data_IF_946142467090
#
_entry.id   IF_946142467090
#
_cell.length_a   1.000
_cell.length_b   1.000
_cell.length_c   1.000
_cell.angle_alpha   90.00
_cell.angle_beta   90.00
_cell.angle_gamma   90.00
#
_symmetry.space_group_name_H-M   'P 1'
#
loop_
_entity.id
_entity.type
_entity.pdbx_description
1 polymer ?
#
# COMPACT_ATOMS: atom_id res chain seq x y z
N UNK A 1 -34.71 9.11 -19.92
CA UNK A 1 -33.06 9.70 -19.75
C UNK A 1 -32.25 8.10 -19.66
N UNK A 2 -31.61 7.72 -19.90
CA UNK A 2 -30.88 7.01 -19.73
C UNK A 2 -29.96 6.61 -17.86
N UNK A 3 -30.34 5.87 -17.20
CA UNK A 3 -30.20 5.67 -15.90
C UNK A 3 -28.45 5.72 -15.86
N UNK A 4 -28.07 6.77 -15.45
CA UNK A 4 -26.66 7.24 -14.87
C UNK A 4 -26.19 5.93 -14.27
N UNK A 5 -24.94 5.25 -14.79
CA UNK A 5 -24.46 4.03 -13.57
C UNK A 5 -24.15 4.46 -12.56
N UNK A 6 -24.55 4.91 -11.34
CA UNK A 6 -24.03 5.47 -10.22
C UNK A 6 -24.65 4.72 -9.25
N UNK A 7 -23.51 3.78 -9.17
CA UNK A 7 -23.51 2.89 -7.82
C UNK A 7 -24.23 2.91 -6.14
N UNK A 8 -23.31 4.09 -6.32
CA UNK A 8 -23.23 4.19 -4.69
C UNK A 8 -22.80 5.95 -4.80
N UNK A 9 -23.23 6.54 -3.69
CA UNK A 9 -23.10 7.90 -3.15
C UNK A 9 -22.10 8.15 -2.56
N UNK A 10 -20.75 8.46 -2.56
CA UNK A 10 -19.51 8.44 -1.30
C UNK A 10 -19.71 10.13 -0.62
N UNK A 11 -20.00 9.80 0.46
CA UNK A 11 -20.13 10.89 1.28
C UNK A 11 -19.28 10.58 2.73
N UNK A 12 -19.34 11.73 3.50
CA UNK A 12 -18.20 11.24 4.77
C UNK A 12 -18.87 10.61 5.92
N UNK A 13 -20.56 10.00 5.62
CA UNK A 13 -20.70 8.38 6.24
C UNK A 13 -20.28 7.46 5.78
N UNK A 14 -19.84 7.46 4.65
CA UNK A 14 -18.76 6.24 3.29
C UNK A 14 -17.31 5.73 4.22
N UNK A 15 -17.54 4.49 4.88
CA UNK A 15 -16.71 3.97 5.78
C UNK A 15 -15.05 3.66 4.88
N UNK A 16 -15.17 3.80 3.52
CA UNK A 16 -14.30 4.03 2.46
C UNK A 16 -14.08 5.20 1.35
N UNK A 17 -12.92 5.44 1.45
CA UNK A 17 -12.97 6.64 0.34
C UNK A 17 -13.34 6.60 -1.27
N UNK A 18 -13.95 7.04 -1.90
CA UNK A 18 -13.90 7.17 -3.35
C UNK A 18 -13.00 7.34 -4.13
N UNK A 19 -12.94 6.05 -5.10
CA UNK A 19 -11.57 5.88 -5.85
C UNK A 19 -11.26 6.61 -7.30
N UNK A 20 -10.71 7.72 -7.64
CA UNK A 20 -10.91 8.07 -8.90
C UNK A 20 -9.34 8.19 -9.46
N UNK A 21 -9.38 8.02 -10.66
CA UNK A 21 -8.42 7.59 -11.22
C UNK A 21 -6.79 6.76 -10.84
N UNK A 22 -7.55 5.96 -9.51
CA UNK A 22 -6.25 5.17 -9.07
C UNK A 22 -6.02 5.70 -7.63
N UNK A 23 -6.37 7.23 -7.22
CA UNK A 23 -6.21 7.51 -6.35
C UNK A 23 -7.34 7.91 -5.15
N UNK A 24 -7.48 8.19 -3.90
CA UNK A 24 -8.79 8.66 -2.91
C UNK A 24 -8.82 10.03 -3.11
N UNK A 25 -10.10 9.55 -3.13
CA UNK A 25 -10.65 11.01 -2.69
C UNK A 25 -11.75 10.61 -1.60
N UNK A 26 -11.28 11.16 -0.39
CA UNK A 26 -12.01 11.42 0.98
C UNK A 26 -12.33 12.52 1.41
N UNK A 27 -13.18 12.93 2.36
CA UNK A 27 -14.02 13.48 2.62
C UNK A 27 -13.80 13.88 4.74
N UNK A 28 -13.37 13.05 5.06
CA UNK A 28 -12.99 12.38 6.05
C UNK A 28 -11.34 12.13 6.52
N UNK A 29 -10.63 11.86 7.74
CA UNK A 29 -9.63 11.65 8.03
C UNK A 29 -9.57 9.70 7.93
N UNK A 30 -10.73 9.77 8.83
CA UNK A 30 -11.00 8.15 8.79
C UNK A 30 -10.44 7.40 7.40
N UNK A 31 -11.56 7.84 6.41
CA UNK A 31 -11.32 7.48 4.87
C UNK A 31 -9.86 7.34 4.55
N UNK A 32 -9.27 8.40 4.79
CA UNK A 32 -7.69 8.44 4.65
C UNK A 32 -6.92 7.29 5.27
N UNK A 33 -7.66 6.98 6.65
CA UNK A 33 -6.50 5.85 6.89
C UNK A 33 -7.06 4.55 6.62
N UNK A 34 -8.15 4.80 6.33
CA UNK A 34 -8.63 2.90 6.00
C UNK A 34 -8.12 2.78 4.45
N UNK A 35 -7.44 3.73 3.45
CA UNK A 35 -6.66 3.70 2.32
C UNK A 35 -5.46 3.46 2.99
N UNK A 36 -4.41 3.91 3.62
CA UNK A 36 -3.55 3.66 3.86
C UNK A 36 -3.26 2.00 4.40
N UNK A 37 -4.38 1.87 5.53
CA UNK A 37 -4.05 0.31 6.04
C UNK A 37 -4.27 -0.53 4.74
N UNK A 38 -5.12 -0.63 3.70
CA UNK A 38 -5.12 -0.90 2.56
C UNK A 38 -3.57 -0.86 1.68
N UNK A 39 -3.31 -0.09 1.48
CA UNK A 39 -2.60 0.33 0.68
C UNK A 39 -1.36 -0.52 1.44
N UNK A 40 -0.91 -0.44 2.23
CA UNK A 40 -0.03 -1.40 3.64
C UNK A 40 -0.16 -2.89 3.52
N UNK A 41 -1.49 -3.02 3.30
CA UNK A 41 -1.91 -4.39 2.98
C UNK A 41 -1.81 -4.86 1.75
N UNK A 42 -1.66 -4.52 0.54
CA UNK A 42 -1.14 -4.50 -0.43
C UNK A 42 -0.01 -4.91 -0.74
N UNK A 43 0.69 -3.84 -0.01
CA UNK A 43 2.20 -4.16 -0.20
C UNK A 43 2.94 -5.28 0.60
N UNK A 44 2.21 -5.50 1.72
CA UNK A 44 2.47 -7.26 1.88
C UNK A 44 2.37 -8.19 1.79
N UNK A 45 0.97 -8.32 1.23
CA UNK A 45 0.48 -9.35 0.22
C UNK A 45 1.49 -9.28 -0.84
N UNK A 46 2.00 -8.68 -1.63
CA UNK A 46 3.08 -8.59 -2.80
C UNK A 46 4.36 -9.06 -2.27
N UNK A 47 4.44 -8.82 -1.17
CA UNK A 47 6.12 -8.99 0.13
C UNK A 47 5.68 -10.23 -0.16
N UNK A 48 5.04 -11.26 0.31
CA UNK A 48 4.42 -12.61 0.67
C UNK A 48 4.49 -13.66 -0.77
N UNK A 49 4.04 -12.78 -1.63
CA UNK A 49 3.91 -13.27 -3.29
C UNK A 49 5.21 -13.83 -3.68
N UNK A 50 6.18 -12.61 -3.01
CA UNK A 50 7.64 -12.80 -3.48
C UNK A 50 8.47 -13.18 -3.01
N UNK A 51 8.16 -13.61 -1.81
CA UNK A 51 9.35 -13.84 -0.46
C UNK A 51 9.05 -15.32 -1.13
N UNK A 52 7.90 -15.97 -1.55
CA UNK A 52 8.19 -17.62 -1.51
C UNK A 52 8.82 -18.09 -3.32
N UNK A 53 9.51 -16.95 -3.76
CA UNK A 53 10.15 -17.44 -5.13
C UNK A 53 11.72 -17.17 -4.52
N UNK A 54 12.20 -18.02 -3.65
CA UNK A 54 13.56 -18.12 -3.14
C UNK A 54 14.76 -17.29 -3.91
N UNK A 55 14.26 -15.91 -4.10
CA UNK A 55 15.22 -14.93 -4.31
C UNK A 55 16.20 -14.68 -3.22
N UNK A 56 17.46 -14.12 -4.04
CA UNK A 56 18.52 -14.18 -3.55
C UNK A 56 18.31 -12.49 -2.64
N UNK A 57 19.45 -12.28 -1.60
CA UNK A 57 18.87 -11.20 -0.99
C UNK A 57 19.29 -9.99 -1.87
N UNK A 58 19.78 -9.94 -2.76
CA UNK A 58 20.00 -8.70 -3.61
C UNK A 58 19.01 -8.60 -4.49
N UNK A 59 18.26 -9.93 -4.83
CA UNK A 59 16.78 -10.17 -5.13
C UNK A 59 15.54 -9.40 -4.96
N UNK A 60 15.58 -10.00 -3.70
CA UNK A 60 14.45 -9.51 -2.82
C UNK A 60 14.70 -7.97 -2.64
N UNK A 61 16.18 -7.36 -2.50
CA UNK A 61 16.21 -5.65 -2.62
C UNK A 61 16.05 -5.50 -3.54
N UNK A 62 16.32 -5.58 -5.06
CA UNK A 62 15.85 -5.40 -6.05
C UNK A 62 14.23 -5.30 -6.05
N UNK A 63 13.62 -6.14 -5.96
CA UNK A 63 11.94 -6.52 -5.81
C UNK A 63 11.71 -5.45 -5.40
N UNK A 64 11.93 -4.95 -4.18
CA UNK A 64 12.03 -4.41 -2.73
C UNK A 64 11.51 -3.00 -3.28
N UNK A 65 13.22 -2.56 -3.94
CA UNK A 65 13.45 -0.89 -4.80
C UNK A 65 12.45 -0.64 -5.93
N UNK A 66 12.24 -1.47 -6.77
CA UNK A 66 11.30 -1.41 -8.21
C UNK A 66 10.13 -1.84 -7.94
N UNK A 67 9.29 -2.84 -6.94
CA UNK A 67 7.59 -2.14 -7.02
C UNK A 67 7.11 -2.11 -5.82
N UNK A 68 8.34 -1.65 -4.67
CA UNK A 68 7.28 -1.87 -3.54
C UNK A 68 7.66 0.08 -3.07
N UNK A 69 8.74 0.08 -3.67
CA UNK A 69 9.22 1.72 -3.21
C UNK A 69 8.68 2.71 -4.64
N UNK A 70 8.39 2.19 -5.71
CA UNK A 70 8.05 2.20 -7.19
C UNK A 70 6.94 3.53 -6.89
N UNK A 71 5.25 2.19 -5.99
CA UNK A 71 4.30 2.63 -5.81
C UNK A 71 3.90 2.90 -4.65
N UNK A 72 5.00 3.12 -4.05
CA UNK A 72 5.00 4.08 -2.81
C UNK A 72 5.21 5.67 -3.14
N UNK A 73 6.25 5.79 -3.99
CA UNK A 73 6.99 6.97 -4.14
C UNK A 73 5.58 7.81 -5.00
N UNK A 74 4.86 7.01 -5.93
CA UNK A 74 3.73 7.57 -6.81
C UNK A 74 2.76 7.73 -6.12
N UNK A 75 2.33 7.02 -5.16
CA UNK A 75 0.86 7.27 -3.86
C UNK A 75 1.43 8.85 -2.97
N UNK A 76 2.65 8.99 -2.50
CA UNK A 76 2.85 9.88 -1.87
C UNK A 76 3.44 11.01 -2.18
N UNK A 77 3.19 11.10 -3.95
CA UNK A 77 3.46 12.38 -4.53
C UNK A 77 1.97 13.13 -4.54
N UNK A 78 1.04 12.10 -4.38
CA UNK A 78 -0.22 12.22 -5.00
C UNK A 78 -1.40 12.56 -3.77
N UNK A 79 -0.71 11.79 -2.20
CA UNK A 79 -1.30 11.91 -1.10
C UNK A 79 -0.82 12.27 0.29
N UNK A 80 -1.07 13.54 0.88
CA UNK A 80 -0.19 13.09 2.28
C UNK A 80 -0.27 12.14 2.95
N UNK A 81 0.63 11.66 3.80
CA UNK A 81 0.93 10.57 3.80
C UNK A 81 1.15 10.31 5.49
N UNK A 82 0.26 9.61 6.53
CA UNK A 82 0.58 9.90 8.01
C UNK A 82 1.91 9.20 8.38
N UNK A 83 2.50 9.62 9.49
CA UNK A 83 3.81 8.93 9.77
C UNK A 83 3.78 7.45 10.66
N UNK A 84 2.62 7.16 10.80
CA UNK A 84 2.38 5.68 11.59
C UNK A 84 2.22 4.15 9.76
N UNK A 85 2.03 5.04 9.16
CA UNK A 85 2.09 4.47 8.00
C UNK A 85 3.73 4.17 7.61
N UNK A 86 4.61 5.00 7.46
CA UNK A 86 5.95 4.76 7.46
C UNK A 86 6.32 3.76 8.44
N UNK A 87 5.93 4.10 9.70
CA UNK A 87 6.19 2.66 10.78
C UNK A 87 5.77 1.25 10.38
N UNK A 88 4.48 1.58 9.97
CA UNK A 88 4.03 0.47 9.45
C UNK A 88 5.18 -0.70 8.03
N UNK A 89 5.34 0.26 6.72
CA UNK A 89 6.26 0.35 6.12
C UNK A 89 7.88 -0.13 6.37
N UNK A 90 8.37 0.61 6.81
CA UNK A 90 9.74 0.30 7.60
C UNK A 90 9.83 -0.59 8.46
N UNK A 91 8.78 -1.45 9.24
CA UNK A 91 8.32 -2.51 9.37
C UNK A 91 8.55 -4.00 9.03
N UNK A 92 7.28 -3.51 7.53
CA UNK A 92 7.04 -4.81 6.35
C UNK A 92 8.98 -5.11 5.93
N UNK A 93 9.55 -3.83 5.05
CA UNK A 93 10.43 -4.10 4.37
C UNK A 93 11.60 -4.70 4.86
N UNK A 94 12.02 -4.69 6.28
CA UNK A 94 13.02 -5.77 6.73
C UNK A 94 12.92 -7.29 6.97
N UNK A 95 11.40 -7.39 7.13
CA UNK A 95 11.28 -8.69 7.62
C UNK A 95 10.96 -9.19 5.75
N UNK A 96 10.88 -8.47 4.44
CA UNK A 96 10.89 -9.23 3.52
C UNK A 96 12.12 -9.79 2.91
N UNK A 97 13.50 -8.51 3.08
CA UNK A 97 14.34 -8.52 3.01
C UNK A 97 15.55 -10.05 4.01
N UNK A 98 15.29 -9.84 5.58
CA UNK A 98 15.99 -10.88 6.26
C UNK A 98 14.83 -12.19 5.96
N UNK A 99 14.16 -12.37 5.07
CA UNK A 99 13.05 -13.64 5.05
C UNK A 99 14.16 -15.01 4.47
N UNK A 100 13.74 -16.16 5.14
CA UNK A 100 15.05 -16.92 5.62
C UNK A 100 16.40 -17.01 5.85
N UNK A 101 16.72 -15.48 6.12
CA UNK A 101 18.09 -15.22 6.60
C UNK A 101 18.88 -15.78 7.94
N UNK A 102 19.39 -16.06 8.45
CA UNK A 102 19.76 -16.72 9.93
C UNK A 102 21.21 -16.47 9.94
N UNK A 103 22.20 -15.76 11.17
CA UNK A 103 21.41 -14.95 12.09
C UNK A 103 20.61 -13.45 11.23
N UNK A 104 19.48 -12.91 11.43
CA UNK A 104 19.09 -11.80 11.06
C UNK A 104 19.81 -11.01 11.42
N UNK A 105 20.12 -9.71 9.87
CA UNK A 105 21.05 -9.07 10.33
C UNK A 105 20.27 -7.61 10.33
#
# INVERSE_FOLDING_TARGET
>A
LPSKHIHQWHDHSSVGPLTYLGFPLFSITAQHDVYLNHLVQTIRNSCDAHANRSLSVRGRATALNTLILSRLWHVLRVTAVLTRFFTQTKSVMPSFLCHRIFPKI
#
